data_IF_027244020488
#
_entry.id   IF_027244020488
#
_cell.length_a   1.000
_cell.length_b   1.000
_cell.length_c   1.000
_cell.angle_alpha   90.00
_cell.angle_beta   90.00
_cell.angle_gamma   90.00
#
_symmetry.space_group_name_H-M   'P 1'
#
loop_
_entity.id
_entity.type
_entity.pdbx_description
1 polymer ?
#
# COMPACT_ATOMS: atom_id res chain seq x y z
N UNK A 1 30.37 -6.85 9.21
CA UNK A 1 29.01 -6.52 9.40
C UNK A 1 28.35 -5.42 8.57
N UNK A 2 28.24 -5.39 7.17
CA UNK A 2 27.60 -4.61 6.26
C UNK A 2 26.42 -4.35 6.77
N UNK A 3 25.46 -3.93 7.12
CA UNK A 3 24.00 -3.94 7.54
C UNK A 3 23.22 -3.14 5.84
N UNK A 4 22.65 -3.56 5.22
CA UNK A 4 22.11 -2.56 4.14
C UNK A 4 20.88 -2.54 4.74
N UNK A 5 20.24 -1.17 4.01
CA UNK A 5 19.28 -0.35 4.80
C UNK A 5 17.77 -1.15 4.45
N UNK A 6 17.63 -2.02 5.03
CA UNK A 6 16.29 -2.96 4.73
C UNK A 6 16.00 -2.44 6.22
N UNK A 7 14.07 -2.41 5.57
CA UNK A 7 13.38 -1.65 6.49
C UNK A 7 12.57 -2.81 7.32
N UNK A 8 12.90 -2.34 8.80
CA UNK A 8 12.72 -2.88 9.69
C UNK A 8 11.56 -3.98 9.84
N UNK A 9 10.87 -2.65 10.25
CA UNK A 9 9.43 -2.90 10.46
C UNK A 9 8.70 -3.10 9.41
N UNK A 10 7.33 -3.71 9.77
CA UNK A 10 5.84 -4.18 8.55
C UNK A 10 5.43 -2.71 8.59
N UNK A 11 4.68 -2.75 7.47
CA UNK A 11 4.59 -1.68 6.54
C UNK A 11 2.86 -1.43 5.34
N UNK A 12 2.51 -0.74 5.16
CA UNK A 12 1.52 -0.94 4.58
C UNK A 12 0.92 0.73 4.44
N UNK A 13 0.68 0.94 3.22
CA UNK A 13 0.84 2.23 2.32
C UNK A 13 -0.93 2.36 2.01
N UNK A 14 -1.80 3.79 2.41
CA UNK A 14 -2.60 4.08 1.69
C UNK A 14 -2.87 4.97 0.65
N UNK A 15 -3.64 4.70 -0.16
CA UNK A 15 -3.28 6.13 -1.37
C UNK A 15 -4.89 7.03 -1.13
N UNK A 16 -4.19 8.05 -0.38
CA UNK A 16 -5.35 8.40 0.35
C UNK A 16 -6.33 9.20 -0.51
N UNK A 17 -7.44 9.10 -0.93
CA UNK A 17 -8.38 9.76 -1.63
C UNK A 17 -8.87 9.14 -3.31
N UNK A 18 -8.13 7.80 -3.48
CA UNK A 18 -8.45 6.48 -4.28
C UNK A 18 -9.28 6.25 -3.98
N UNK A 19 -10.70 5.65 -4.82
CA UNK A 19 -11.83 5.15 -4.48
C UNK A 19 -11.83 3.77 -4.51
N UNK A 20 -10.79 2.81 -5.20
CA UNK A 20 -10.29 1.55 -5.38
C UNK A 20 -11.70 0.64 -5.78
N UNK A 21 -12.17 1.03 -6.65
CA UNK A 21 -13.72 0.62 -6.99
C UNK A 21 -12.96 -1.12 -7.31
N UNK A 22 -13.83 -1.90 -6.51
CA UNK A 22 -13.42 -3.06 -7.03
C UNK A 22 -11.62 -4.01 -6.27
N UNK A 23 -10.85 -3.40 -6.15
CA UNK A 23 -9.64 -3.01 -5.80
C UNK A 23 -10.06 -2.73 -4.13
N UNK A 24 -10.56 -3.04 -3.36
CA UNK A 24 -10.20 -2.67 -1.75
C UNK A 24 -9.03 -3.55 -0.99
N UNK A 25 -9.25 -4.58 -1.44
CA UNK A 25 -7.22 -4.75 -1.28
C UNK A 25 -6.45 -4.19 -1.61
N UNK A 26 -6.62 -3.29 -2.27
CA UNK A 26 -5.59 -2.51 -2.50
C UNK A 26 -5.14 -1.27 -2.03
N UNK A 27 -6.29 -1.20 -0.83
CA UNK A 27 -6.28 0.43 -0.40
C UNK A 27 -5.19 0.54 0.51
N UNK A 28 -4.82 -0.44 1.47
CA UNK A 28 -4.10 -0.13 2.11
C UNK A 28 -3.90 -0.27 3.98
N UNK A 29 -5.29 0.25 4.41
CA UNK A 29 -5.62 -0.16 5.67
C UNK A 29 -4.77 -1.33 7.11
N UNK A 30 -4.07 -1.53 7.57
CA UNK A 30 -3.83 -2.69 7.94
C UNK A 30 -4.81 -2.68 8.83
N UNK A 31 -4.99 -4.67 8.49
CA UNK A 31 -6.05 -5.17 9.23
C UNK A 31 -7.72 -4.64 9.05
N UNK A 32 -7.77 -4.26 7.99
CA UNK A 32 -8.80 -3.70 7.34
C UNK A 32 -9.22 -4.22 6.03
N UNK A 33 -8.30 -3.57 5.26
CA UNK A 33 -8.37 -4.09 4.05
C UNK A 33 -7.21 -4.99 3.46
N UNK A 34 -5.77 -5.13 4.53
CA UNK A 34 -4.81 -6.39 3.98
C UNK A 34 -3.97 -6.71 5.69
N UNK A 35 -2.98 -7.30 5.56
CA UNK A 35 -2.10 -7.72 6.29
C UNK A 35 -0.84 -7.13 6.31
N UNK A 36 -0.29 -6.23 7.23
CA UNK A 36 1.16 -5.56 7.03
C UNK A 36 2.04 -6.16 5.97
N UNK A 37 2.50 -5.67 5.20
CA UNK A 37 3.86 -6.14 4.54
C UNK A 37 4.56 -6.33 5.05
N UNK A 38 5.08 -7.89 5.64
CA UNK A 38 6.35 -8.30 6.67
C UNK A 38 7.96 -7.49 6.09
N UNK A 39 8.44 -7.48 6.56
CA UNK A 39 10.08 -6.62 6.59
C UNK A 39 10.57 -7.49 5.26
N UNK A 40 11.45 -6.89 4.44
CA UNK A 40 12.10 -7.47 3.43
C UNK A 40 11.23 -8.67 2.49
N UNK A 41 10.45 -8.19 2.49
CA UNK A 41 8.77 -8.76 1.48
C UNK A 41 8.50 -7.71 0.51
N UNK A 42 7.85 -7.87 -0.45
CA UNK A 42 7.47 -6.55 -1.63
C UNK A 42 6.06 -7.01 -1.98
N UNK A 43 5.21 -5.74 -1.73
CA UNK A 43 3.55 -6.09 -2.19
C UNK A 43 3.98 -4.84 -3.38
N UNK A 44 2.85 -5.58 -4.34
CA UNK A 44 2.59 -4.41 -5.71
C UNK A 44 1.08 -4.11 -5.85
N UNK A 45 0.55 -2.90 -5.31
CA UNK A 45 -0.39 -2.29 -5.28
C UNK A 45 -0.73 -2.06 -6.80
N UNK A 46 -1.71 -2.56 -7.27
CA UNK A 46 -2.36 -2.56 -8.64
C UNK A 46 -3.65 -2.43 -8.68
N UNK A 47 -4.16 -0.82 -9.22
CA UNK A 47 -5.73 -0.78 -9.44
C UNK A 47 -5.72 1.15 -10.21
N UNK A 48 -7.04 0.73 -10.83
CA UNK A 48 -7.10 1.97 -11.58
C UNK A 48 -7.35 3.33 -10.97
N UNK A 49 -7.40 4.23 -11.35
CA UNK A 49 -7.58 5.87 -10.90
C UNK A 49 -9.05 5.87 -11.00
N UNK A 50 -9.91 4.92 -11.63
CA UNK A 50 -11.59 5.42 -11.69
C UNK A 50 -11.38 6.58 -12.20
N UNK A 51 -10.88 7.31 -13.37
CA UNK A 51 -10.88 8.47 -13.93
C UNK A 51 -11.06 9.76 -12.79
N UNK A 52 -10.27 9.41 -11.65
CA UNK A 52 -10.18 10.74 -10.72
C UNK A 52 -9.15 11.32 -11.12
N UNK A 53 -9.02 12.82 -10.75
CA UNK A 53 -8.10 13.62 -11.31
C UNK A 53 -8.04 14.97 -9.74
N UNK A 54 -7.18 15.01 -9.44
CA UNK A 54 -7.00 15.78 -8.27
C UNK A 54 -5.42 15.61 -7.80
N UNK A 55 -5.20 16.45 -6.37
CA UNK A 55 -4.07 16.08 -5.19
C UNK A 55 -4.54 14.90 -4.78
N UNK A 56 -3.58 14.00 -4.83
CA UNK A 56 -3.86 12.87 -3.51
C UNK A 56 -2.43 12.72 -2.77
N UNK A 57 -2.49 12.01 -1.79
CA UNK A 57 -1.40 11.40 -0.84
C UNK A 57 -1.61 10.41 -0.49
#
# INVERSE_FOLDING_TARGET
MSRSPEMRRSYAIHWHGFFQPRTSGMDGPAFVNQCSVAPNSTFTYSFDTANQTGNFW
#
